data_IF_973956574403
#
_entry.id   IF_973956574403
#
_cell.length_a   1.000
_cell.length_b   1.000
_cell.length_c   1.000
_cell.angle_alpha   90.00
_cell.angle_beta   90.00
_cell.angle_gamma   90.00
#
_symmetry.space_group_name_H-M   'P 1'
#
loop_
_entity.id
_entity.type
_entity.pdbx_description
1 polymer ?
#
# COMPACT_ATOMS: atom_id res chain seq x y z
N UNK A 1 7.02 7.50 7.53
CA UNK A 1 6.78 6.74 8.62
C UNK A 1 6.68 7.91 10.06
N UNK A 2 5.92 6.99 11.14
CA UNK A 2 6.23 7.81 12.06
C UNK A 2 7.51 7.24 13.19
N UNK A 3 8.39 6.29 12.61
CA UNK A 3 9.66 6.33 13.71
C UNK A 3 11.19 6.53 12.15
N UNK A 4 11.55 6.61 12.94
CA UNK A 4 12.78 7.00 11.90
C UNK A 4 13.30 5.84 11.13
N UNK A 5 13.78 5.87 9.86
CA UNK A 5 13.50 4.41 9.23
C UNK A 5 12.64 3.62 9.05
N UNK A 6 11.64 4.54 9.16
CA UNK A 6 10.38 3.28 8.71
C UNK A 6 10.34 2.69 7.62
N UNK A 7 10.17 1.31 7.52
CA UNK A 7 9.82 0.76 5.87
C UNK A 7 8.92 -0.50 6.16
N UNK A 8 8.60 -0.98 5.10
CA UNK A 8 6.96 -2.10 5.19
C UNK A 8 8.54 -2.83 4.71
N UNK A 9 8.72 -3.89 5.60
CA UNK A 9 9.46 -5.10 5.34
C UNK A 9 8.84 -6.27 4.54
N UNK A 10 9.31 -7.17 3.66
CA UNK A 10 9.13 -8.24 2.96
C UNK A 10 8.75 -9.40 3.86
N UNK A 11 8.21 -9.50 5.12
CA UNK A 11 8.22 -10.65 5.94
C UNK A 11 7.04 -11.49 6.25
N UNK A 12 6.06 -10.81 5.22
CA UNK A 12 4.44 -11.97 5.25
C UNK A 12 4.01 -11.19 3.63
N UNK A 13 2.96 -12.26 3.61
CA UNK A 13 3.06 -12.32 1.99
C UNK A 13 1.69 -10.75 1.70
N UNK A 14 1.05 -10.32 2.32
CA UNK A 14 0.64 -8.87 1.91
C UNK A 14 1.63 -8.06 1.33
N UNK A 15 2.70 -8.25 2.36
CA UNK A 15 3.86 -7.12 1.86
C UNK A 15 4.72 -7.46 0.99
N UNK A 16 4.58 -8.81 0.57
CA UNK A 16 5.14 -9.00 -0.77
C UNK A 16 5.12 -8.49 -1.93
N UNK A 17 3.75 -8.23 -1.53
CA UNK A 17 3.06 -7.25 -3.27
C UNK A 17 3.86 -6.08 -3.39
N UNK A 18 4.37 -5.74 -2.58
CA UNK A 18 4.74 -3.98 -2.44
C UNK A 18 6.58 -4.24 -2.81
N UNK A 19 7.04 -5.61 -3.26
CA UNK A 19 8.61 -5.60 -3.83
C UNK A 19 9.08 -4.78 -4.33
N UNK A 20 9.69 -3.71 -4.35
CA UNK A 20 10.38 -2.77 -4.81
C UNK A 20 9.80 -1.17 -5.52
N UNK A 21 8.13 -1.79 -4.54
CA UNK A 21 7.09 -0.43 -5.59
C UNK A 21 6.54 0.49 -4.42
N UNK A 22 7.38 0.72 -3.50
CA UNK A 22 7.44 1.71 -2.57
C UNK A 22 8.22 2.40 -2.79
N UNK A 23 7.82 3.78 -2.62
CA UNK A 23 8.54 5.43 -2.46
C UNK A 23 8.82 5.67 -1.26
N UNK A 24 9.52 6.15 -0.42
CA UNK A 24 9.22 6.90 0.60
C UNK A 24 10.17 8.51 0.41
N UNK A 25 9.05 9.32 0.91
CA UNK A 25 9.42 10.51 1.53
C UNK A 25 9.80 10.75 2.98
N UNK A 26 10.75 10.70 2.83
CA UNK A 26 11.84 10.68 4.71
C UNK A 26 11.32 12.97 4.73
N UNK A 27 10.91 13.37 4.48
CA UNK A 27 10.79 14.82 4.84
C UNK A 27 9.45 14.86 4.81
N UNK A 28 8.50 16.15 5.92
CA UNK A 28 7.39 16.52 6.13
C UNK A 28 7.36 18.06 6.31
N UNK A 29 7.20 18.54 5.33
CA UNK A 29 6.90 20.19 4.73
C UNK A 29 6.12 20.96 5.52
N UNK A 30 5.05 20.10 6.30
CA UNK A 30 3.86 20.80 6.52
C UNK A 30 2.17 21.06 5.88
N UNK A 31 1.76 21.37 6.02
CA UNK A 31 0.34 21.89 5.39
C UNK A 31 0.88 22.23 3.91
N UNK A 32 -0.10 21.67 3.04
CA UNK A 32 0.23 21.58 1.33
C UNK A 32 -0.26 23.13 1.15
N UNK A 33 0.06 24.14 0.96
CA UNK A 33 -0.80 25.13 0.90
C UNK A 33 -0.43 25.84 -1.12
N UNK A 34 0.26 24.87 -2.03
CA UNK A 34 0.26 25.21 -3.36
C UNK A 34 0.19 23.54 -4.41
N UNK A 35 0.44 24.18 -5.28
CA UNK A 35 0.85 22.71 -6.12
C UNK A 35 1.70 21.97 -5.97
N UNK A 36 3.15 22.95 -5.44
CA UNK A 36 4.67 22.70 -5.77
C UNK A 36 4.85 21.30 -5.22
N UNK A 37 4.39 21.32 -4.02
CA UNK A 37 4.35 20.10 -3.59
C UNK A 37 3.67 18.77 -3.85
N UNK A 38 2.74 18.74 -4.95
CA UNK A 38 1.88 17.49 -5.43
C UNK A 38 2.86 17.16 -6.53
N UNK A 39 3.68 18.30 -7.45
CA UNK A 39 4.70 17.92 -8.41
C UNK A 39 5.98 17.23 -7.62
N UNK A 40 6.35 17.43 -6.94
CA UNK A 40 7.60 17.26 -5.54
C UNK A 40 7.15 15.77 -5.17
N UNK A 41 6.31 15.18 -5.00
CA UNK A 41 5.70 14.04 -4.44
C UNK A 41 5.36 12.95 -5.43
N UNK A 42 5.16 14.10 -6.41
CA UNK A 42 4.76 12.73 -7.73
C UNK A 42 6.31 12.44 -8.07
N UNK A 43 7.02 13.37 -8.43
CA UNK A 43 8.45 13.07 -8.25
C UNK A 43 9.16 11.92 -8.22
N UNK A 44 8.45 11.99 -6.31
CA UNK A 44 9.27 11.27 -5.62
C UNK A 44 8.79 9.81 -5.33
N UNK A 45 7.48 10.00 -5.70
CA UNK A 45 6.93 8.14 -6.66
C UNK A 45 7.07 7.73 -7.72
N UNK A 46 7.81 8.42 -8.60
CA UNK A 46 8.01 7.99 -9.92
C UNK A 46 7.52 6.97 -10.37
N UNK A 47 7.78 6.05 -10.88
CA UNK A 47 7.07 4.56 -11.67
C UNK A 47 6.40 3.50 -10.50
N UNK A 48 6.45 3.71 -9.04
CA UNK A 48 6.13 3.21 -8.00
C UNK A 48 4.89 3.48 -7.72
N UNK A 49 3.70 2.15 -7.22
CA UNK A 49 2.24 2.31 -7.02
C UNK A 49 2.26 2.92 -5.46
N UNK A 50 3.10 2.91 -4.46
CA UNK A 50 2.62 3.68 -3.23
C UNK A 50 3.72 4.31 -2.83
N UNK A 51 3.34 5.50 -2.60
CA UNK A 51 4.50 6.52 -1.40
C UNK A 51 3.95 6.51 0.23
N UNK A 52 5.08 6.18 0.85
CA UNK A 52 5.08 6.56 2.14
C UNK A 52 5.63 8.07 2.50
N UNK A 53 4.29 8.64 3.20
CA UNK A 53 4.58 10.18 3.73
C UNK A 53 5.42 10.22 5.10
N UNK A 54 6.40 10.43 5.41
CA UNK A 54 6.66 10.93 7.03
C UNK A 54 5.92 11.38 7.59
N UNK A 55 5.80 11.27 8.87
CA UNK A 55 4.52 11.94 9.74
C UNK A 55 3.14 11.95 9.25
N UNK A 56 2.73 11.28 8.09
CA UNK A 56 1.45 11.76 7.33
C UNK A 56 0.45 10.15 7.62
N UNK A 57 1.21 9.16 6.27
CA UNK A 57 0.26 8.80 5.80
C UNK A 57 0.73 7.80 4.28
N UNK A 58 -0.11 7.38 3.95
CA UNK A 58 0.50 7.02 2.16
C UNK A 58 -0.21 7.36 1.24
N UNK A 59 0.57 7.10 -0.24
CA UNK A 59 -0.16 7.56 -1.51
C UNK A 59 -1.01 6.54 -2.29
N UNK A 60 -1.54 5.83 -2.61
CA UNK A 60 -1.71 4.72 -3.81
C UNK A 60 -2.14 5.22 -4.77
N UNK A 61 -1.49 4.30 -6.15
CA UNK A 61 -2.06 4.56 -7.32
C UNK A 61 -1.99 3.17 -8.03
N UNK A 62 -2.98 3.52 -8.85
CA UNK A 62 -3.40 2.08 -9.66
C UNK A 62 -4.01 2.67 -11.20
N UNK A 63 -3.93 1.53 -12.00
CA UNK A 63 -4.74 2.33 -13.24
C UNK A 63 -6.25 2.12 -13.08
N UNK A 64 -6.94 1.61 -12.56
CA UNK A 64 -8.17 1.46 -11.74
C UNK A 64 -8.08 1.89 -10.21
N UNK A 65 -9.44 2.38 -10.20
CA UNK A 65 -10.02 2.69 -8.41
C UNK A 65 -9.89 1.22 -8.24
N UNK A 66 -10.31 -0.01 -8.63
CA UNK A 66 -10.25 -1.20 -8.21
C UNK A 66 -8.92 -1.59 -8.08
N UNK A 67 -8.09 -1.58 -8.47
CA UNK A 67 -6.71 -1.37 -8.24
C UNK A 67 -5.99 -0.89 -7.00
N UNK A 68 -6.16 0.40 -7.37
CA UNK A 68 -5.80 1.39 -6.44
C UNK A 68 -6.34 1.01 -4.57
N UNK A 69 -7.44 0.76 -4.95
CA UNK A 69 -8.23 0.38 -3.45
C UNK A 69 -7.76 -1.18 -2.95
N UNK A 70 -7.43 -1.83 -3.86
CA UNK A 70 -7.19 -3.17 -3.24
C UNK A 70 -5.51 -2.99 -2.73
N UNK A 71 -4.81 -2.51 -3.57
CA UNK A 71 -3.53 -2.07 -3.22
C UNK A 71 -3.46 -1.56 -1.74
N UNK A 72 -4.15 -0.45 -1.34
CA UNK A 72 -4.56 0.13 -0.35
C UNK A 72 -5.14 -1.15 1.02
N UNK A 73 -5.72 -1.34 0.78
CA UNK A 73 -6.57 -2.50 1.59
C UNK A 73 -5.57 -3.60 2.19
N UNK A 74 -4.31 -3.70 0.90
CA UNK A 74 -3.61 -4.84 1.72
C UNK A 74 -2.09 -4.30 1.94
N UNK A 75 -2.17 -3.14 1.35
CA UNK A 75 -1.18 -2.16 2.15
C UNK A 75 -1.50 -2.42 3.80
N UNK A 76 -2.54 -1.55 3.91
CA UNK A 76 -2.97 -1.19 5.27
C UNK A 76 -2.54 -3.05 6.60
N UNK A 77 -3.09 -3.94 5.58
CA UNK A 77 -2.85 -4.98 6.88
C UNK A 77 -1.47 -5.77 7.02
N UNK A 78 -0.74 -5.16 5.44
CA UNK A 78 0.33 -5.45 5.53
C UNK A 78 1.41 -4.89 6.91
N UNK A 79 0.95 -3.38 7.17
CA UNK A 79 1.62 -2.64 7.52
C UNK A 79 1.32 -2.61 9.13
N UNK A 80 -0.56 -3.19 8.81
CA UNK A 80 -1.12 -4.06 10.93
C UNK A 80 0.15 -5.34 11.24
N UNK A 81 0.13 -5.92 10.31
CA UNK A 81 0.67 -6.97 11.02
C UNK A 81 1.96 -7.06 11.30
N UNK A 82 2.91 -6.01 10.26
CA UNK A 82 4.41 -5.42 10.61
C UNK A 82 4.13 -5.09 11.90
N UNK A 83 3.42 -4.21 12.62
CA UNK A 83 3.28 -3.60 13.72
C UNK A 83 2.96 -4.73 14.54
N UNK A 84 1.98 -5.35 14.75
CA UNK A 84 1.33 -6.33 15.77
C UNK A 84 2.92 -7.24 16.09
N UNK A 85 3.78 -7.73 14.83
CA UNK A 85 4.56 -8.35 15.24
C UNK A 85 5.85 -7.81 15.63
N UNK A 86 6.04 -6.56 15.86
CA UNK A 86 7.07 -5.86 16.14
C UNK A 86 6.82 -5.41 17.39
N UNK A 87 5.41 -5.19 17.89
CA UNK A 87 5.12 -4.90 19.29
C UNK A 87 5.67 -6.18 20.35
N UNK A 88 5.50 -7.45 19.89
CA UNK A 88 6.38 -8.72 20.42
C UNK A 88 7.41 -8.21 20.98
N UNK A 89 8.66 -7.43 20.44
CA UNK A 89 10.20 -7.31 20.90
C UNK A 89 11.00 -8.06 20.48
N UNK A 90 10.34 -9.25 19.63
CA UNK A 90 11.10 -10.06 18.36
C UNK A 90 11.61 -9.73 16.82
N UNK A 91 12.89 -10.03 16.96
CA UNK A 91 13.21 -9.97 15.29
C UNK A 91 12.09 -10.52 14.10
N UNK A 92 11.77 -9.61 13.31
CA UNK A 92 10.69 -10.29 12.05
C UNK A 92 11.62 -11.30 11.14
N UNK A 93 10.40 -12.11 11.19
CA UNK A 93 11.83 -13.50 9.97
C UNK A 93 11.59 -13.15 8.72
N UNK A 94 12.81 -13.10 8.60
CA UNK A 94 13.08 -12.53 6.64
C UNK A 94 12.35 -13.57 5.87
N UNK A 95 11.59 -13.44 4.67
CA UNK A 95 11.25 -14.51 3.70
C UNK A 95 12.82 -13.97 2.73
N UNK A 96 13.00 -15.68 2.16
CA UNK A 96 14.06 -15.75 1.11
C UNK A 96 13.83 -14.77 -0.12
N UNK A 97 14.80 -13.68 -0.48
CA UNK A 97 14.19 -13.37 -1.61
C UNK A 97 13.86 -13.59 -2.82
N UNK A 98 14.70 -14.90 -3.44
CA UNK A 98 14.10 -16.05 -4.38
C UNK A 98 12.23 -15.77 -4.32
N UNK A 99 12.01 -16.25 -3.14
CA UNK A 99 10.28 -16.34 -2.56
C UNK A 99 9.39 -14.98 -2.64
N UNK A 100 10.07 -13.77 -2.21
CA UNK A 100 9.49 -12.85 -2.42
C UNK A 100 9.46 -11.87 -4.05
N UNK A 101 10.38 -12.41 -4.48
CA UNK A 101 10.10 -11.95 -5.94
C UNK A 101 9.35 -12.70 -7.03
N UNK A 102 9.31 -14.48 -6.44
CA UNK A 102 8.46 -14.93 -7.43
C UNK A 102 7.18 -15.03 -7.27
N UNK A 103 6.77 -14.84 -5.41
CA UNK A 103 5.08 -14.69 -5.10
C UNK A 103 4.98 -13.12 -5.54
N UNK A 104 5.63 -11.84 -5.44
CA UNK A 104 5.30 -10.83 -6.03
C UNK A 104 4.74 -10.98 -7.83
N UNK A 105 5.81 -11.52 -8.61
CA UNK A 105 5.15 -12.28 -9.94
C UNK A 105 3.48 -12.43 -9.66
N UNK A 106 3.83 -13.52 -9.32
CA UNK A 106 2.81 -14.17 -9.16
C UNK A 106 1.23 -13.40 -8.76
N UNK A 107 1.55 -12.77 -7.63
CA UNK A 107 0.23 -11.76 -7.03
C UNK A 107 -0.26 -10.73 -8.37
N UNK A 108 1.11 -9.91 -8.85
CA UNK A 108 0.63 -8.97 -9.98
C UNK A 108 0.07 -9.65 -11.16
N UNK A 109 0.92 -11.47 -11.77
CA UNK A 109 0.09 -11.52 -12.51
C UNK A 109 -1.93 -11.53 -12.72
N UNK A 110 -2.26 -11.56 -11.68
CA UNK A 110 -3.74 -11.90 -10.98
C UNK A 110 -4.35 -10.90 -10.45
N UNK A 111 -3.67 -9.81 -10.09
CA UNK A 111 -3.88 -8.19 -9.70
C UNK A 111 -4.93 -8.18 -10.21
N UNK A 112 -5.23 -7.59 -11.31
CA UNK A 112 -6.29 -7.13 -12.18
C UNK A 112 -7.82 -7.63 -11.85
N UNK A 113 -7.75 -9.06 -11.64
CA UNK A 113 -8.82 -10.33 -11.86
C UNK A 113 -8.83 -10.03 -10.39
N UNK A 114 -8.43 -10.38 -9.32
CA UNK A 114 -8.50 -10.19 -8.24
C UNK A 114 -9.08 -8.66 -7.74
N UNK A 115 -8.65 -7.81 -7.73
CA UNK A 115 -8.52 -6.31 -7.47
C UNK A 115 -10.32 -6.19 -8.23
N UNK A 116 -10.98 -6.26 -9.20
CA UNK A 116 -12.22 -6.05 -9.75
C UNK A 116 -12.97 -6.76 -9.24
N UNK A 117 -13.11 -8.25 -8.60
CA UNK A 117 -13.60 -9.33 -7.78
C UNK A 117 -13.77 -8.13 -6.59
N UNK A 118 -12.73 -8.54 -5.94
CA UNK A 118 -12.15 -7.62 -4.24
C UNK A 118 -13.60 -6.03 -4.37
N UNK A 119 -13.20 -5.43 -5.19
CA UNK A 119 -13.77 -4.44 -5.32
C UNK A 119 -15.34 -4.42 -5.54
N UNK A 120 -15.97 -5.57 -6.60
CA UNK A 120 -17.23 -5.97 -6.51
C UNK A 120 -17.74 -6.34 -5.58
N UNK A 121 -16.96 -7.13 -4.78
CA UNK A 121 -17.54 -7.74 -3.19
C UNK A 121 -17.88 -6.98 -2.52
N UNK A 122 -17.37 -5.86 -2.42
CA UNK A 122 -17.11 -4.43 -1.63
C UNK A 122 -18.66 -3.69 -1.84
N UNK A 123 -18.76 -3.51 -3.24
CA UNK A 123 -19.91 -2.45 -3.54
C UNK A 123 -21.49 -3.57 -3.58
N UNK A 124 -21.36 -4.98 -3.42
CA UNK A 124 -22.62 -5.26 -2.97
C UNK A 124 -22.75 -5.63 -1.75
N UNK A 125 -21.85 -5.19 -0.86
CA UNK A 125 -21.98 -4.90 0.63
C UNK A 125 -22.58 -3.44 0.93
N UNK A 126 -21.87 -2.52 0.21
CA UNK A 126 -22.65 -0.98 -0.10
C UNK A 126 -23.82 -1.06 -0.44
N UNK A 127 -24.43 -1.70 -1.78
CA UNK A 127 -25.65 -1.45 -2.58
C UNK A 127 -26.86 -2.16 -1.04
N UNK A 128 -26.03 -3.41 -0.22
CA UNK A 128 -27.19 -3.40 0.67
C UNK A 128 -27.29 -2.88 1.92
N UNK A 129 -26.10 -1.96 2.60
CA UNK A 129 -25.87 -2.11 4.05
C UNK A 129 -25.97 -0.28 3.89
N UNK A 130 -25.19 0.38 2.60
CA UNK A 130 -25.29 2.14 2.16
C UNK A 130 -25.73 2.30 0.86
N UNK A 131 -26.80 2.25 0.48
CA UNK A 131 -27.08 1.97 -1.34
C UNK A 131 -27.48 3.44 -1.71
N UNK A 132 -27.27 4.88 -1.18
CA UNK A 132 -27.29 5.35 -1.09
C UNK A 132 -25.58 6.54 -1.82
N UNK A 133 -24.81 5.67 -1.83
CA UNK A 133 -23.38 6.17 -2.14
C UNK A 133 -23.63 6.15 -3.91
N UNK A 134 -24.32 5.63 -4.20
CA UNK A 134 -24.13 5.34 -5.85
C UNK A 134 -25.21 6.46 -6.59
N UNK A 135 -25.71 7.59 -6.19
CA UNK A 135 -26.12 8.38 -6.33
C UNK A 135 -25.35 9.42 -6.70
#
# INVERSE_FOLDING_TARGET
TLIENGRLEMVEQNALRFHEDIAYDDTYNGLVVDNAEGDRLARVLGRKRVLFLANHGVIVVGPTVAEAFDSLYYLERACRLQVLARSMGAKLRAVRAEVVRETCRMILADTPKYAGAHFGALKRILDREEPGYSR
#
